data_IF_087543474298
#
_entry.id   IF_087543474298
#
_cell.length_a   1.000
_cell.length_b   1.000
_cell.length_c   1.000
_cell.angle_alpha   90.00
_cell.angle_beta   90.00
_cell.angle_gamma   90.00
#
_symmetry.space_group_name_H-M   'P 1'
#
loop_
_entity.id
_entity.type
_entity.pdbx_description
1 polymer ?
#
# COMPACT_ATOMS: atom_id res chain seq x y z
N UNK A 1 -15.20 12.13 4.23
CA UNK A 1 -16.08 11.93 3.08
C UNK A 1 -17.67 11.91 4.53
N UNK A 2 -19.12 12.85 3.20
CA UNK A 2 -20.43 12.56 4.17
C UNK A 2 -20.73 10.73 3.74
N UNK A 3 -21.76 10.12 4.44
CA UNK A 3 -22.19 8.61 4.27
C UNK A 3 -22.50 9.11 2.85
N UNK A 4 -22.56 7.87 1.85
CA UNK A 4 -23.17 7.37 0.54
C UNK A 4 -24.74 7.61 0.62
N UNK A 5 -25.57 8.34 -0.16
CA UNK A 5 -27.22 8.10 0.18
C UNK A 5 -27.26 7.18 -0.95
N UNK A 6 -28.49 6.53 -1.27
CA UNK A 6 -28.82 5.37 -2.17
C UNK A 6 -29.22 6.19 -3.16
N UNK A 7 -29.78 7.11 -3.35
CA UNK A 7 -29.59 8.27 -4.76
C UNK A 7 -28.06 8.25 -5.32
N UNK A 8 -26.67 8.51 -4.93
CA UNK A 8 -25.87 9.01 -5.10
C UNK A 8 -25.02 7.45 -5.79
N UNK A 9 -26.02 6.53 -5.31
CA UNK A 9 -25.40 5.17 -5.35
C UNK A 9 -25.87 4.56 -6.77
N UNK A 10 -27.38 4.72 -6.65
CA UNK A 10 -28.19 4.18 -7.57
C UNK A 10 -27.79 5.13 -9.23
N UNK A 11 -27.32 6.50 -8.93
CA UNK A 11 -27.44 7.00 -10.02
C UNK A 11 -25.68 6.73 -10.64
N UNK A 12 -24.84 6.41 -9.55
CA UNK A 12 -23.78 5.73 -10.22
C UNK A 12 -23.61 4.42 -10.62
N UNK A 13 -24.64 3.31 -10.41
CA UNK A 13 -24.92 2.01 -10.54
C UNK A 13 -24.99 2.35 -12.20
N UNK A 14 -26.44 3.17 -12.44
CA UNK A 14 -27.02 3.33 -13.66
C UNK A 14 -25.83 3.79 -14.99
N UNK A 15 -24.79 4.11 -14.09
CA UNK A 15 -23.87 5.15 -15.72
C UNK A 15 -22.59 4.00 -15.76
N UNK A 16 -22.39 2.75 -15.21
CA UNK A 16 -21.89 1.85 -15.81
C UNK A 16 -22.22 0.90 -16.65
N UNK A 17 -21.25 0.19 -17.30
CA UNK A 17 -21.97 -1.33 -18.18
C UNK A 17 -21.70 -2.50 -17.64
N UNK A 18 -23.00 -2.56 -16.55
CA UNK A 18 -22.95 -3.30 -16.10
C UNK A 18 -24.14 -4.33 -16.86
N UNK A 19 -24.02 -5.91 -16.73
CA UNK A 19 -25.33 -6.86 -17.42
C UNK A 19 -25.98 -7.42 -16.48
N UNK A 20 -27.57 -7.10 -16.76
CA UNK A 20 -28.03 -8.16 -16.02
C UNK A 20 -28.85 -7.37 -15.13
N UNK A 21 -29.88 -7.85 -14.30
CA UNK A 21 -30.76 -6.98 -13.19
C UNK A 21 -29.73 -7.30 -11.33
N UNK A 22 -29.91 -5.99 -11.14
CA UNK A 22 -29.26 -5.62 -9.68
C UNK A 22 -30.07 -6.74 -8.82
N UNK A 23 -29.76 -7.53 -8.22
CA UNK A 23 -30.31 -8.57 -7.46
C UNK A 23 -29.90 -8.30 -5.66
N UNK A 24 -29.12 -7.48 -5.66
CA UNK A 24 -27.97 -6.79 -4.10
C UNK A 24 -27.12 -6.31 -4.75
N UNK A 25 -27.26 -5.17 -3.22
CA UNK A 25 -26.15 -4.02 -3.33
C UNK A 25 -26.50 -3.91 -1.52
N UNK A 26 -24.57 -3.75 -1.12
CA UNK A 26 -24.27 -3.63 -0.17
C UNK A 26 -23.01 -3.22 0.39
N UNK A 27 -22.97 -2.79 1.16
CA UNK A 27 -21.48 -2.05 2.34
C UNK A 27 -20.29 -3.52 1.84
N UNK A 28 -19.32 -3.39 1.18
CA UNK A 28 -18.45 -4.74 1.38
C UNK A 28 -16.69 -4.31 2.11
N UNK A 29 -16.54 -5.08 2.55
CA UNK A 29 -14.92 -5.05 2.96
C UNK A 29 -14.83 -3.94 4.05
N UNK A 30 -13.19 -3.88 4.74
CA UNK A 30 -13.01 -3.18 5.91
C UNK A 30 -12.37 -1.56 5.67
N UNK A 31 -12.07 -1.67 4.11
CA UNK A 31 -11.02 -0.03 3.63
C UNK A 31 -12.24 0.53 4.22
N UNK A 32 -11.15 1.89 4.66
CA UNK A 32 -11.69 3.21 5.34
C UNK A 32 -11.16 3.82 4.63
N UNK A 33 -10.96 4.23 3.37
CA UNK A 33 -10.87 5.58 2.81
C UNK A 33 -11.52 5.71 1.77
N UNK A 34 -11.66 4.44 0.43
CA UNK A 34 -12.76 4.79 0.17
C UNK A 34 -14.09 3.90 0.74
N UNK A 35 -15.60 4.43 -0.28
CA UNK A 35 -16.63 3.85 -0.17
C UNK A 35 -16.85 2.74 -0.85
N UNK A 36 -16.73 1.44 -0.02
CA UNK A 36 -17.15 0.27 -1.10
C UNK A 36 -18.12 -0.47 -1.17
N UNK A 37 -18.69 -0.75 -2.24
CA UNK A 37 -20.00 -1.46 -2.69
C UNK A 37 -19.90 -2.48 -3.18
N UNK A 38 -20.35 -3.93 -2.37
CA UNK A 38 -20.51 -5.17 -3.73
C UNK A 38 -22.01 -5.04 -3.72
N UNK A 39 -21.37 -5.04 -5.17
CA UNK A 39 -23.15 -5.46 -6.18
C UNK A 39 -23.51 -7.08 -6.68
N UNK A 40 -24.52 -7.41 -7.18
CA UNK A 40 -24.64 -8.69 -7.44
C UNK A 40 -25.95 -8.36 -8.47
N UNK A 41 -25.39 -8.76 -9.81
CA UNK A 41 -26.37 -9.08 -10.50
C UNK A 41 -26.67 -10.68 -11.15
N UNK A 42 -27.99 -10.63 -11.76
CA UNK A 42 -28.67 -11.63 -12.61
C UNK A 42 -28.63 -11.51 -13.90
N UNK A 43 -27.87 -12.81 -14.40
CA UNK A 43 -28.36 -12.92 -15.91
C UNK A 43 -28.39 -14.10 -16.18
N UNK A 44 -29.29 -14.06 -17.05
CA UNK A 44 -30.45 -15.10 -17.58
C UNK A 44 -29.35 -16.10 -18.11
N UNK A 45 -29.45 -17.56 -17.98
CA UNK A 45 -28.50 -18.57 -18.58
C UNK A 45 -27.11 -18.66 -17.92
N UNK A 46 -26.49 -17.73 -17.39
CA UNK A 46 -25.18 -17.29 -17.50
C UNK A 46 -25.36 -17.65 -15.21
N UNK A 47 -26.18 -17.57 -14.62
CA UNK A 47 -26.51 -16.78 -13.49
C UNK A 47 -26.13 -15.73 -12.88
N UNK A 48 -25.28 -15.55 -11.66
CA UNK A 48 -25.01 -14.76 -10.46
C UNK A 48 -23.16 -14.13 -11.01
N UNK A 49 -23.72 -13.15 -11.65
CA UNK A 49 -21.99 -12.18 -11.47
C UNK A 49 -21.84 -11.40 -10.16
N UNK A 50 -20.80 -10.66 -9.58
CA UNK A 50 -20.30 -9.74 -8.88
C UNK A 50 -19.53 -8.72 -8.83
N UNK A 51 -19.44 -7.18 -8.42
CA UNK A 51 -18.99 -6.44 -9.06
C UNK A 51 -18.45 -5.78 -7.73
N UNK A 52 -17.36 -4.83 -7.64
CA UNK A 52 -16.91 -3.61 -7.26
C UNK A 52 -17.32 -2.91 -7.29
N UNK A 53 -18.35 -1.76 -6.62
CA UNK A 53 -18.32 -0.43 -6.77
C UNK A 53 -17.53 0.86 -5.66
N UNK A 54 -17.29 1.61 -6.19
CA UNK A 54 -16.30 2.53 -4.92
C UNK A 54 -16.31 3.99 -5.27
N UNK A 55 -16.94 4.73 -4.32
CA UNK A 55 -16.52 5.93 -4.59
C UNK A 55 -15.09 6.28 -4.01
N UNK A 56 -14.63 7.06 -4.75
CA UNK A 56 -13.13 7.53 -4.70
C UNK A 56 -12.88 8.52 -3.31
N UNK A 57 -11.94 8.37 -2.37
CA UNK A 57 -11.74 9.85 -1.75
C UNK A 57 -11.24 10.51 -2.16
N UNK A 58 -11.85 11.81 -2.61
CA UNK A 58 -11.15 12.86 -3.12
C UNK A 58 -10.30 14.15 -2.61
N UNK A 59 -10.59 13.36 -1.22
CA UNK A 59 -9.28 14.35 0.08
C UNK A 59 -8.14 13.75 0.32
N UNK A 60 -8.47 12.01 0.16
CA UNK A 60 -6.80 11.35 0.24
C UNK A 60 -6.31 11.48 -1.25
N UNK A 61 -7.00 11.22 -2.26
CA UNK A 61 -6.47 11.45 -3.47
C UNK A 61 -7.07 12.19 -4.49
N UNK A 62 -6.53 13.81 -4.11
CA UNK A 62 -7.38 14.89 -4.75
C UNK A 62 -6.92 15.41 -6.07
N UNK A 63 -6.37 14.19 -6.78
CA UNK A 63 -6.38 13.83 -8.14
C UNK A 63 -7.19 12.95 -8.70
N UNK A 64 -8.33 12.27 -8.47
CA UNK A 64 -8.84 10.99 -8.83
C UNK A 64 -9.01 10.54 -10.55
N UNK A 65 -8.92 11.48 -11.23
CA UNK A 65 -8.70 10.88 -13.01
C UNK A 65 -7.04 10.37 -13.03
N UNK A 66 -6.18 11.60 -12.47
CA UNK A 66 -4.75 10.64 -12.44
C UNK A 66 -4.56 9.23 -12.05
N UNK A 67 -5.29 9.25 -11.12
CA UNK A 67 -4.91 8.02 -10.16
C UNK A 67 -5.74 7.08 -11.18
N UNK A 68 -6.57 6.78 -11.58
CA UNK A 68 -7.34 6.13 -12.72
C UNK A 68 -6.75 5.78 -13.90
N UNK A 69 -6.04 7.24 -14.57
CA UNK A 69 -4.97 6.55 -15.44
C UNK A 69 -4.05 5.58 -15.00
N UNK A 70 -3.57 5.92 -13.97
CA UNK A 70 -2.32 5.15 -13.09
C UNK A 70 -2.94 3.68 -13.41
N UNK A 71 -3.79 3.16 -12.51
CA UNK A 71 -4.39 2.41 -12.42
C UNK A 71 -4.75 0.98 -13.71
N UNK A 72 -5.56 2.20 -14.70
CA UNK A 72 -6.10 2.01 -15.89
C UNK A 72 -4.62 1.47 -17.23
N UNK A 73 -3.76 2.33 -16.88
CA UNK A 73 -1.98 1.88 -17.70
C UNK A 73 -1.82 0.64 -16.84
N UNK A 74 -1.54 0.50 -15.66
CA UNK A 74 -1.02 -0.88 -14.86
C UNK A 74 -1.91 -2.02 -15.12
N UNK A 75 -2.69 -2.04 -15.23
CA UNK A 75 -3.92 -3.30 -15.25
C UNK A 75 -3.93 -3.35 -16.65
N UNK A 76 -4.09 -2.73 -17.29
CA UNK A 76 -3.90 -2.95 -18.63
C UNK A 76 -2.22 -3.46 -19.59
N UNK A 77 -1.38 -3.13 -18.79
CA UNK A 77 -0.16 -4.03 -19.14
C UNK A 77 -0.15 -5.03 -18.64
N UNK A 78 -0.09 -5.62 -17.09
CA UNK A 78 -0.44 -6.31 -16.23
C UNK A 78 -1.21 -8.11 -17.12
N UNK A 79 -2.20 -7.26 -17.64
CA UNK A 79 -3.23 -7.99 -18.09
C UNK A 79 -2.13 -9.08 -19.31
N UNK A 80 -1.96 -8.07 -20.32
CA UNK A 80 -0.68 -8.29 -21.72
C UNK A 80 0.09 -8.97 -20.86
N UNK A 81 0.82 -9.16 -19.72
CA UNK A 81 2.23 -9.94 -19.68
C UNK A 81 1.23 -11.11 -18.98
N UNK A 82 0.06 -11.43 -18.50
CA UNK A 82 -0.45 -12.44 -17.58
C UNK A 82 -0.80 -13.38 -18.49
N UNK A 83 -1.37 -12.67 -19.64
CA UNK A 83 -1.44 -13.48 -21.01
C UNK A 83 -0.15 -14.45 -21.46
N UNK A 84 0.68 -13.48 -21.43
CA UNK A 84 2.32 -13.87 -22.25
C UNK A 84 2.46 -15.08 -21.37
N UNK A 85 2.28 -15.40 -20.25
CA UNK A 85 2.40 -16.32 -19.38
C UNK A 85 1.91 -17.36 -18.89
N UNK A 86 0.78 -17.56 -19.67
CA UNK A 86 -0.52 -18.15 -19.58
C UNK A 86 -0.99 -17.96 -18.58
N UNK A 87 -1.15 -17.22 -17.77
CA UNK A 87 -2.03 -16.82 -16.48
C UNK A 87 -3.53 -16.02 -17.00
N UNK A 88 -4.35 -16.46 -15.83
CA UNK A 88 -5.51 -15.97 -15.85
C UNK A 88 -5.88 -14.39 -15.57
N UNK A 89 -5.98 -13.67 -16.91
CA UNK A 89 -5.85 -12.19 -16.38
C UNK A 89 -7.53 -11.96 -15.88
N UNK A 90 -8.28 -12.47 -15.62
CA UNK A 90 -9.78 -11.86 -15.16
C UNK A 90 -9.48 -12.03 -13.57
N UNK A 91 -8.12 -13.01 -13.36
CA UNK A 91 -8.53 -13.28 -11.15
C UNK A 91 -7.03 -12.46 -10.97
N UNK A 92 -6.01 -12.25 -11.90
CA UNK A 92 -4.66 -12.31 -11.55
C UNK A 92 -4.31 -11.11 -11.40
N UNK A 93 -5.23 -9.74 -12.05
CA UNK A 93 -5.43 -8.24 -11.94
C UNK A 93 -6.29 -7.65 -11.85
N UNK A 94 -6.78 -6.28 -11.68
CA UNK A 94 -8.02 -5.33 -11.50
C UNK A 94 -8.58 -5.52 -12.37
N UNK A 95 -9.89 -5.76 -13.06
CA UNK A 95 -10.85 -5.16 -14.01
C UNK A 95 -11.11 -4.30 -13.64
N UNK A 96 -11.25 -3.44 -14.95
CA UNK A 96 -12.09 -2.39 -14.73
C UNK A 96 -13.14 -1.95 -15.49
N UNK A 97 -13.73 -2.08 -14.80
CA UNK A 97 -15.53 -1.96 -15.28
C UNK A 97 -15.73 -0.48 -16.18
N UNK A 98 -15.67 -0.30 -17.42
CA UNK A 98 -15.92 1.34 -17.73
C UNK A 98 -17.59 1.53 -17.82
N UNK A 99 -17.49 2.95 -17.10
CA UNK A 99 -18.77 3.53 -17.86
C UNK A 99 -19.41 3.68 -18.90
N UNK A 100 -20.43 3.97 -18.89
CA UNK A 100 -20.89 4.36 -20.57
C UNK A 100 -20.72 4.99 -21.38
N UNK A 101 -20.37 6.19 -21.10
CA UNK A 101 -18.82 6.53 -21.79
C UNK A 101 -17.87 6.41 -21.91
N UNK A 102 -17.78 5.28 -21.68
CA UNK A 102 -16.26 4.49 -22.04
C UNK A 102 -14.76 4.91 -20.86
N UNK A 103 -15.36 6.14 -19.95
CA UNK A 103 -14.41 6.61 -19.11
C UNK A 103 -13.82 4.96 -18.19
N UNK A 104 -13.02 5.13 -17.42
CA UNK A 104 -12.37 3.97 -16.67
C UNK A 104 -13.36 4.69 -15.09
N UNK A 105 -14.09 5.75 -14.84
CA UNK A 105 -14.49 6.59 -13.49
C UNK A 105 -16.00 6.98 -14.39
N UNK A 106 -16.99 7.48 -13.47
CA UNK A 106 -18.31 7.90 -13.52
C UNK A 106 -18.06 9.60 -12.70
N UNK A 107 -18.14 10.56 -12.60
CA UNK A 107 -18.50 11.68 -11.77
C UNK A 107 -20.16 11.46 -11.55
N UNK A 108 -20.74 11.52 -10.64
CA UNK A 108 -22.36 11.44 -9.99
C UNK A 108 -22.59 13.13 -10.18
N UNK A 109 -23.84 13.86 -9.90
CA UNK A 109 -24.29 14.93 -9.84
C UNK A 109 -24.08 15.46 -8.94
N UNK A 110 -22.91 15.21 -7.65
CA UNK A 110 -22.78 16.05 -6.48
C UNK A 110 -21.36 15.99 -6.66
N UNK A 111 -20.60 15.86 -7.46
CA UNK A 111 -19.22 15.88 -7.87
C UNK A 111 -18.26 14.60 -7.51
N UNK A 112 -18.82 13.74 -6.78
CA UNK A 112 -18.13 12.50 -6.62
C UNK A 112 -17.52 11.94 -7.38
N UNK A 113 -16.40 10.59 -7.40
CA UNK A 113 -15.97 10.11 -8.30
C UNK A 113 -16.14 8.48 -7.93
N UNK A 114 -16.55 7.93 -9.25
CA UNK A 114 -17.11 6.28 -8.74
C UNK A 114 -16.04 5.33 -9.70
N UNK A 115 -15.38 4.73 -9.47
CA UNK A 115 -15.11 3.64 -10.25
C UNK A 115 -15.68 2.11 -9.79
N UNK A 116 -15.70 1.20 -11.03
CA UNK A 116 -16.21 -0.51 -11.03
C UNK A 116 -15.32 -1.17 -10.95
N UNK A 117 -14.88 -2.43 -10.46
CA UNK A 117 -14.31 -3.73 -11.03
C UNK A 117 -14.64 -4.97 -10.99
N UNK A 118 -14.81 -6.09 -11.49
CA UNK A 118 -14.41 -7.12 -11.60
C UNK A 118 -14.54 -8.12 -10.35
N UNK A 119 -15.08 -8.44 -9.47
CA UNK A 119 -15.40 -9.02 -8.37
C UNK A 119 -14.45 -10.16 -8.88
N UNK A 120 -12.90 -10.38 -8.11
CA UNK A 120 -12.35 -11.67 -7.98
C UNK A 120 -12.65 -12.83 -6.98
N UNK A 121 -13.55 -13.94 -7.73
CA UNK A 121 -13.84 -14.89 -6.80
C UNK A 121 -13.45 -15.97 -6.16
N UNK A 122 -13.70 -16.74 -4.91
CA UNK A 122 -12.43 -17.69 -4.50
C UNK A 122 -11.11 -17.16 -4.41
N UNK A 123 -11.11 -16.09 -3.47
CA UNK A 123 -10.29 -15.61 -3.14
C UNK A 123 -10.29 -14.58 -1.72
N UNK A 124 -9.52 -14.42 -1.12
CA UNK A 124 -9.79 -13.82 0.31
C UNK A 124 -8.79 -12.62 0.76
N UNK A 125 -8.79 -11.31 1.03
CA UNK A 125 -7.92 -10.59 2.00
C UNK A 125 -8.10 -11.54 3.30
N UNK A 126 -6.38 -10.40 4.04
CA UNK A 126 -6.60 -11.08 5.60
C UNK A 126 -5.62 -9.56 5.80
N UNK A 127 -6.30 -9.32 7.18
CA UNK A 127 -5.68 -8.15 7.69
C UNK A 127 -4.83 -8.33 8.96
N UNK A 128 -4.24 -9.72 9.16
CA UNK A 128 -3.25 -10.01 10.25
C UNK A 128 -2.90 -11.11 9.63
N UNK A 129 -1.27 -11.29 9.47
CA UNK A 129 -0.47 -12.59 9.45
C UNK A 129 -0.94 -13.43 10.47
N UNK A 130 -2.09 -14.33 9.81
CA UNK A 130 -3.02 -15.61 10.74
C UNK A 130 -1.51 -16.76 10.87
N UNK A 131 -0.70 -16.89 9.59
CA UNK A 131 -0.29 -18.47 9.16
C UNK A 131 0.85 -17.73 8.33
N UNK A 132 2.09 -17.76 8.83
CA UNK A 132 3.34 -17.77 8.51
C UNK A 132 3.56 -17.90 6.59
N UNK A 133 3.16 -18.83 6.17
CA UNK A 133 2.80 -19.09 4.26
C UNK A 133 2.03 -17.61 3.79
N UNK A 134 1.10 -17.18 4.71
CA UNK A 134 0.29 -15.98 3.89
C UNK A 134 0.87 -14.70 3.70
N UNK A 135 2.19 -14.42 4.71
CA UNK A 135 3.02 -13.52 4.80
C UNK A 135 3.88 -13.74 3.70
N UNK A 136 4.53 -14.75 3.36
CA UNK A 136 5.12 -15.78 2.24
C UNK A 136 4.85 -15.29 0.65
N UNK A 137 3.55 -16.12 0.98
CA UNK A 137 2.45 -15.34 -0.24
C UNK A 137 2.21 -14.18 -0.62
N UNK A 138 2.49 -13.41 0.17
CA UNK A 138 2.00 -12.22 -0.41
C UNK A 138 3.37 -11.58 -0.89
N UNK A 139 4.35 -11.61 -0.19
CA UNK A 139 5.44 -11.13 -0.41
C UNK A 139 5.97 -11.87 -2.20
N UNK A 140 5.40 -13.18 -2.57
CA UNK A 140 5.69 -13.80 -3.72
C UNK A 140 4.58 -13.21 -4.59
N UNK A 141 3.46 -12.48 -4.46
CA UNK A 141 2.46 -11.70 -5.10
C UNK A 141 3.09 -10.04 -5.27
N UNK A 142 3.04 -9.92 -4.22
CA UNK A 142 4.07 -8.36 -4.41
C UNK A 142 5.51 -8.33 -5.28
N UNK A 143 6.48 -9.17 -5.02
CA UNK A 143 7.50 -9.46 -6.29
C UNK A 143 6.89 -9.93 -7.64
N UNK A 144 5.85 -10.43 -7.65
CA UNK A 144 5.52 -10.70 -8.89
C UNK A 144 5.05 -9.45 -9.65
N UNK A 145 4.27 -8.63 -9.13
CA UNK A 145 3.68 -7.23 -9.47
C UNK A 145 5.08 -6.43 -10.08
N UNK A 146 6.26 -6.61 -8.78
CA UNK A 146 7.90 -5.86 -9.60
C UNK A 146 7.95 -6.77 -11.03
N UNK A 147 8.07 -7.82 -11.09
CA UNK A 147 8.66 -8.50 -11.85
C UNK A 147 7.89 -8.29 -13.31
N UNK A 148 6.33 -8.71 -13.18
CA UNK A 148 6.03 -8.54 -14.43
C UNK A 148 5.61 -6.72 -15.08
N UNK A 149 5.22 -5.55 -14.13
CA UNK A 149 6.13 -4.15 -14.34
C UNK A 149 7.43 -3.61 -14.47
N UNK A 150 8.25 -4.80 -14.73
CA UNK A 150 9.40 -4.10 -14.90
C UNK A 150 10.24 -3.61 -15.95
N UNK A 151 9.05 -4.09 -17.24
CA UNK A 151 9.46 -3.23 -18.04
C UNK A 151 8.31 -1.72 -18.67
N UNK A 152 7.63 -1.56 -17.39
CA UNK A 152 6.30 -0.60 -17.47
C UNK A 152 7.35 0.55 -17.17
N UNK A 153 7.26 1.77 -18.69
CA UNK A 153 7.75 3.11 -18.01
C UNK A 153 7.34 3.90 -17.43
N UNK A 154 7.98 3.51 -16.10
CA UNK A 154 7.63 4.23 -14.46
C UNK A 154 7.26 5.81 -14.83
N UNK A 155 7.81 6.16 -15.38
CA UNK A 155 8.21 7.64 -15.77
C UNK A 155 6.75 8.20 -16.10
N UNK A 156 5.94 7.45 -17.08
CA UNK A 156 4.45 7.71 -17.48
C UNK A 156 3.42 7.80 -16.53
N UNK A 157 4.13 7.43 -15.38
CA UNK A 157 2.55 7.41 -14.09
C UNK A 157 2.85 8.55 -13.91
N UNK A 158 1.17 9.37 -13.14
CA UNK A 158 1.20 10.33 -12.68
C UNK A 158 1.60 10.11 -11.28
N UNK A 159 2.11 11.04 -10.53
CA UNK A 159 2.57 11.44 -9.01
C UNK A 159 1.22 11.93 -8.39
N UNK A 160 0.46 10.63 -8.03
CA UNK A 160 -1.17 11.29 -7.57
C UNK A 160 -1.44 11.64 -6.24
N UNK A 161 -0.01 11.52 -5.24
CA UNK A 161 0.28 11.94 -3.65
C UNK A 161 1.81 12.67 -3.85
N UNK A 162 1.83 13.37 -3.85
CA UNK A 162 2.99 14.59 -4.27
C UNK A 162 3.69 14.19 -3.12
N UNK A 163 5.62 13.81 -3.16
CA UNK A 163 6.52 13.54 -2.52
C UNK A 163 5.85 12.11 -1.29
N UNK A 164 5.36 11.64 -1.55
CA UNK A 164 4.30 9.95 -0.68
C UNK A 164 5.49 9.69 -0.10
N UNK A 165 6.68 8.56 -0.86
CA UNK A 165 7.50 8.34 0.22
C UNK A 165 8.81 9.32 0.13
N UNK A 166 8.90 10.64 -0.64
CA UNK A 166 10.37 11.09 -0.32
C UNK A 166 10.35 11.57 1.67
N UNK A 167 11.17 10.46 2.16
CA UNK A 167 11.79 10.45 3.51
C UNK A 167 12.30 11.88 4.25
N UNK A 168 13.00 12.37 3.02
CA UNK A 168 13.88 13.47 3.12
C UNK A 168 12.91 14.87 3.27
N UNK A 169 12.11 14.77 2.64
CA UNK A 169 10.60 15.48 2.69
C UNK A 169 10.36 15.61 3.69
N UNK A 170 9.60 14.32 4.23
CA UNK A 170 8.90 14.42 5.54
C UNK A 170 9.90 14.62 6.61
N UNK A 171 10.76 14.57 6.77
CA UNK A 171 11.73 14.99 7.74
C UNK A 171 12.01 16.54 7.89
N UNK A 172 12.02 17.46 6.50
CA UNK A 172 11.74 19.33 6.30
C UNK A 172 10.35 19.14 7.01
N UNK A 173 9.12 18.48 7.39
CA UNK A 173 7.78 18.87 7.52
C UNK A 173 7.80 18.30 8.58
N UNK A 174 8.69 17.79 9.12
CA UNK A 174 8.60 16.98 10.86
C UNK A 174 9.27 18.34 11.43
N UNK A 175 10.45 18.97 11.16
CA UNK A 175 11.24 20.03 11.39
C UNK A 175 10.46 21.15 11.95
N UNK A 176 9.88 21.48 10.71
CA UNK A 176 8.58 22.42 10.80
C UNK A 176 7.60 22.07 11.37
N UNK A 177 6.70 21.09 11.90
CA UNK A 177 6.05 21.00 12.88
C UNK A 177 6.25 20.99 14.19
N UNK A 178 7.94 20.42 14.31
CA UNK A 178 8.53 20.97 16.12
C UNK A 178 8.96 22.27 15.90
N UNK A 179 8.68 22.89 15.22
CA UNK A 179 9.54 24.64 15.78
C UNK A 179 8.42 25.32 15.57
N UNK A 180 7.22 24.74 14.96
CA UNK A 180 5.79 25.45 14.78
C UNK A 180 5.01 24.97 16.28
N UNK A 181 4.64 24.15 16.81
CA UNK A 181 4.42 23.60 17.72
C UNK A 181 3.14 23.73 17.92
N UNK A 182 2.31 24.01 17.71
CA UNK A 182 0.89 24.39 17.29
C UNK A 182 -0.08 24.04 18.32
N UNK A 183 0.22 22.99 18.93
CA UNK A 183 -0.63 22.66 20.00
C UNK A 183 0.36 22.26 21.34
N UNK A 184 1.72 22.72 21.19
CA UNK A 184 2.38 22.92 22.55
C UNK A 184 2.67 21.49 23.27
N UNK A 185 2.56 20.47 22.25
CA UNK A 185 2.99 19.27 22.60
C UNK A 185 4.68 18.70 22.58
N UNK A 186 5.33 19.69 22.00
CA UNK A 186 6.97 19.50 21.86
C UNK A 186 7.41 18.79 22.86
N UNK A 187 7.63 20.05 23.96
CA UNK A 187 8.40 19.50 25.59
C UNK A 187 7.54 17.87 26.08
N UNK A 188 6.37 17.74 25.75
CA UNK A 188 5.94 16.24 26.26
C UNK A 188 6.54 15.08 25.28
N UNK A 189 7.37 15.11 24.12
CA UNK A 189 8.02 13.90 23.38
C UNK A 189 9.17 14.52 23.01
N UNK A 190 10.17 14.79 24.19
CA UNK A 190 11.24 15.06 23.47
C UNK A 190 12.10 13.95 23.48
N UNK A 191 11.70 13.10 23.63
CA UNK A 191 12.95 11.85 23.73
C UNK A 191 12.19 11.41 22.09
N UNK A 192 10.93 11.15 21.60
CA UNK A 192 10.80 10.94 19.83
C UNK A 192 11.32 12.21 19.42
N UNK A 193 11.09 13.39 19.32
CA UNK A 193 12.07 14.50 18.75
C UNK A 193 13.39 14.15 18.43
N UNK A 194 14.24 13.88 19.43
CA UNK A 194 15.53 14.09 19.75
C UNK A 194 16.08 12.62 18.99
N UNK A 195 14.89 11.11 19.13
CA UNK A 195 14.83 9.89 17.96
C UNK A 195 14.68 9.91 16.53
N UNK A 196 13.93 11.01 16.09
CA UNK A 196 14.30 11.42 14.64
C UNK A 196 15.41 12.43 14.27
N UNK A 197 15.70 13.23 15.37
CA UNK A 197 17.01 14.13 14.45
C UNK A 197 18.10 13.42 14.71
N UNK A 198 18.17 12.47 15.53
CA UNK A 198 19.93 11.77 15.87
C UNK A 198 19.83 10.97 14.34
N UNK A 199 18.82 10.87 13.66
CA UNK A 199 18.58 9.30 12.11
C UNK A 199 18.40 10.48 10.66
N UNK A 200 18.42 11.34 10.72
CA UNK A 200 18.82 12.19 9.71
C UNK A 200 19.61 12.09 8.43
N UNK A 201 20.86 11.01 8.62
CA UNK A 201 20.79 9.64 7.64
C UNK A 201 20.04 8.78 7.29
N UNK A 202 19.53 8.22 7.68
CA UNK A 202 18.57 7.11 7.05
C UNK A 202 17.16 8.14 6.13
N UNK A 203 16.62 9.44 6.35
CA UNK A 203 16.04 10.05 6.06
C UNK A 203 16.16 11.00 4.30
N UNK A 204 17.52 10.74 4.58
CA UNK A 204 18.47 11.36 3.39
C UNK A 204 19.13 10.21 2.50
N UNK A 205 19.18 8.54 3.21
CA UNK A 205 19.51 7.67 2.83
C UNK A 205 19.46 7.64 0.91
N UNK A 206 18.17 7.53 0.44
CA UNK A 206 17.46 7.10 -0.85
C UNK A 206 17.69 8.38 -1.53
N UNK A 207 17.11 9.06 -0.84
CA UNK A 207 16.98 10.87 -1.47
C UNK A 207 18.49 11.09 -2.16
N UNK A 208 19.29 10.97 -1.49
CA UNK A 208 20.76 11.48 -2.17
C UNK A 208 21.43 10.32 -3.26
N UNK A 209 20.99 9.01 -3.19
CA UNK A 209 21.20 7.93 -3.93
C UNK A 209 20.36 8.55 -5.24
N UNK A 210 19.19 8.46 -5.10
CA UNK A 210 18.39 9.17 -6.60
C UNK A 210 18.78 10.39 -6.98
N UNK A 211 19.42 11.51 -6.16
CA UNK A 211 20.19 12.87 -6.86
C UNK A 211 21.38 11.73 -7.48
N UNK A 212 21.79 10.76 -7.00
CA UNK A 212 23.18 10.39 -7.81
C UNK A 212 23.03 9.08 -9.23
N UNK A 213 21.67 9.03 -9.41
CA UNK A 213 20.90 8.33 -10.49
C UNK A 213 21.94 7.04 -10.14
N UNK A 214 21.54 6.65 -8.86
CA UNK A 214 22.29 5.05 -8.65
C UNK A 214 21.19 4.04 -8.30
N UNK A 215 20.27 4.32 -8.47
CA UNK A 215 19.12 3.87 -8.14
C UNK A 215 17.53 4.25 -9.28
N UNK A 216 17.33 3.02 -10.07
CA UNK A 216 16.49 3.09 -10.59
C UNK A 216 14.58 3.46 -9.86
N UNK A 217 14.01 4.43 -10.69
CA UNK A 217 12.40 4.49 -10.24
C UNK A 217 11.50 3.26 -11.32
N UNK A 218 10.77 2.33 -10.55
CA UNK A 218 9.99 1.41 -10.65
C UNK A 218 8.23 2.11 -10.52
N UNK A 219 7.24 1.09 -11.05
CA UNK A 219 6.30 1.01 -10.92
C UNK A 219 6.33 0.48 -9.18
N UNK A 220 5.76 1.37 -8.25
CA UNK A 220 5.35 1.26 -6.89
C UNK A 220 4.11 0.88 -6.35
N UNK A 221 3.76 -0.17 -5.84
CA UNK A 221 2.59 -0.26 -4.82
C UNK A 221 2.34 1.16 -3.68
N UNK A 222 3.36 1.13 -3.18
CA UNK A 222 3.38 2.09 -1.73
C UNK A 222 2.31 2.05 -0.73
N UNK A 223 1.44 0.91 -0.73
CA UNK A 223 0.69 0.29 0.26
C UNK A 223 1.15 -0.89 0.77
N UNK A 224 1.90 -1.77 0.62
CA UNK A 224 2.14 -3.23 0.66
C UNK A 224 1.73 -3.80 1.55
N UNK A 225 0.67 -3.71 1.98
CA UNK A 225 0.34 -4.11 3.20
C UNK A 225 -0.47 -5.66 2.59
N UNK A 226 -0.79 -6.97 3.57
CA UNK A 226 -1.29 -8.17 3.51
C UNK A 226 -2.65 -8.01 2.67
N UNK A 227 -3.48 -7.20 3.79
CA UNK A 227 -4.82 -6.76 2.52
C UNK A 227 -4.98 -6.62 1.51
N UNK A 228 -3.83 -6.05 0.93
CA UNK A 228 -3.91 -5.79 -0.49
C UNK A 228 -3.07 -6.80 -1.42
N UNK A 229 -3.43 -8.38 -0.81
CA UNK A 229 -3.26 -9.07 -1.70
C UNK A 229 -4.21 -10.35 -1.87
N UNK A 230 -4.95 -10.35 -2.70
CA UNK A 230 -6.12 -11.64 -2.60
C UNK A 230 -5.02 -13.31 -2.41
N UNK A 231 -5.21 -13.96 -1.91
CA UNK A 231 -5.11 -15.30 -1.94
C UNK A 231 -6.01 -16.11 -2.21
N UNK A 232 -5.47 -17.37 -3.30
CA UNK A 232 -6.50 -18.01 -3.65
C UNK A 232 -6.93 -19.41 -2.56
N UNK A 233 -8.00 -19.43 -2.36
CA UNK A 233 -8.94 -20.03 -1.18
C UNK A 233 -8.56 -21.75 -1.11
N UNK A 234 -8.35 -22.07 -2.40
CA UNK A 234 -8.03 -23.70 -2.96
C UNK A 234 -6.57 -23.84 -2.45
N UNK A 235 -6.05 -22.65 -3.15
CA UNK A 235 -4.24 -23.30 -2.90
C UNK A 235 -3.23 -22.76 -2.15
N UNK A 236 -4.50 -21.44 -1.27
CA UNK A 236 -3.43 -20.23 -0.69
C UNK A 236 -2.52 -19.40 -0.83
N UNK A 237 -1.88 -19.68 -2.50
CA UNK A 237 -0.81 -18.83 -3.40
C UNK A 237 -1.97 -17.63 -3.28
N UNK A 238 -0.59 -15.95 -3.01
CA UNK A 238 -1.01 -14.87 -3.74
C UNK A 238 -1.44 -14.95 -5.07
N UNK A 239 -2.44 -13.94 -5.71
CA UNK A 239 -3.32 -14.41 -7.07
C UNK A 239 -3.42 -13.23 -7.40
N UNK A 240 -3.76 -11.45 -6.91
CA UNK A 240 -3.96 -10.87 -7.41
C UNK A 240 -3.64 -9.56 -6.07
N UNK A 241 -2.78 -8.41 -6.92
CA UNK A 241 -2.15 -7.39 -6.02
C UNK A 241 -4.10 -6.66 -5.82
N UNK A 242 -3.99 -5.45 -5.08
CA UNK A 242 -5.43 -5.14 -5.07
C UNK A 242 -4.96 -3.85 -4.23
N UNK A 243 -5.74 -2.87 -4.29
CA UNK A 243 -6.00 -1.22 -3.92
C UNK A 243 -4.46 -0.58 -4.57
N UNK A 244 -4.75 -0.02 -5.86
CA UNK A 244 -3.86 0.29 -6.66
C UNK A 244 -3.93 1.92 -6.55
N UNK A 245 -4.57 2.17 -5.46
CA UNK A 245 -4.29 4.21 -5.28
C UNK A 245 -3.25 4.79 -5.17
N UNK A 246 -2.73 3.90 -4.97
CA UNK A 246 -1.03 4.35 -4.66
C UNK A 246 0.14 4.39 -5.40
N UNK A 247 -0.58 3.47 -6.54
CA UNK A 247 0.60 3.22 -7.99
C UNK A 247 0.81 4.14 -8.77
N UNK A 248 2.40 4.46 -8.04
CA UNK A 248 3.09 5.49 -8.38
C UNK A 248 4.57 4.99 -9.18
N UNK A 249 5.61 5.86 -9.84
CA UNK A 249 7.18 5.57 -9.54
C UNK A 249 7.48 5.98 -8.11
N UNK A 250 8.56 4.89 -8.20
CA UNK A 250 8.77 4.83 -6.69
C UNK A 250 10.21 3.88 -6.55
N UNK A 251 10.64 3.46 -5.43
CA UNK A 251 11.83 2.61 -5.49
C UNK A 251 11.09 1.09 -4.61
N UNK A 252 11.59 0.27 -5.15
CA UNK A 252 10.72 -1.57 -4.86
C UNK A 252 11.36 -1.78 -2.90
N UNK A 253 12.63 -0.76 -2.89
CA UNK A 253 13.10 -0.94 -1.06
C UNK A 253 11.85 -0.38 -0.07
N UNK A 254 11.03 0.13 -0.91
CA UNK A 254 9.77 0.94 -0.42
C UNK A 254 8.85 -0.29 -0.32
N UNK A 255 8.33 -1.16 -1.37
CA UNK A 255 7.10 -1.70 -1.12
C UNK A 255 8.00 -2.96 -0.35
N UNK A 256 9.10 -3.66 -0.86
CA UNK A 256 9.17 -4.28 0.51
C UNK A 256 9.35 -4.21 2.28
N UNK A 257 9.70 -2.67 2.36
CA UNK A 257 10.01 -2.10 3.15
C UNK A 257 8.52 -1.99 4.26
N UNK A 258 7.74 -1.64 3.91
CA UNK A 258 6.26 -1.71 4.32
C UNK A 258 5.84 -2.76 4.38
N UNK A 259 5.93 -3.65 3.56
CA UNK A 259 5.40 -5.30 4.07
C UNK A 259 6.32 -5.48 5.39
N UNK A 260 7.33 -5.36 5.51
CA UNK A 260 8.57 -5.70 6.57
C UNK A 260 7.53 -4.98 7.73
N UNK A 261 7.48 -3.58 7.57
CA UNK A 261 7.44 -2.94 8.89
C UNK A 261 5.85 -3.05 9.38
N UNK A 262 4.98 -3.68 8.74
CA UNK A 262 3.43 -4.39 9.16
C UNK A 262 3.29 -5.61 9.62
N UNK A 263 4.01 -6.20 8.54
CA UNK A 263 4.31 -8.16 8.72
C UNK A 263 5.02 -8.52 9.33
N UNK A 264 6.19 -7.76 9.83
CA UNK A 264 6.98 -8.64 10.68
C UNK A 264 7.13 -7.75 11.71
N UNK A 265 6.45 -7.19 12.51
CA UNK A 265 6.15 -6.87 13.55
C UNK A 265 5.93 -7.70 14.57
N UNK A 266 5.97 -7.95 15.30
CA UNK A 266 5.56 -9.09 16.78
C UNK A 266 4.63 -8.47 17.43
N UNK A 267 4.00 -7.17 17.18
CA UNK A 267 2.90 -6.43 17.73
C UNK A 267 2.01 -5.76 16.90
N UNK A 268 0.87 -4.93 17.36
CA UNK A 268 0.24 -4.38 16.86
C UNK A 268 0.30 -2.80 16.77
N UNK A 269 0.24 -2.03 15.85
CA UNK A 269 0.63 -0.49 15.55
C UNK A 269 0.80 0.54 16.44
N UNK A 270 -0.07 0.19 16.90
CA UNK A 270 -0.70 1.09 18.38
C UNK A 270 -0.53 0.38 19.85
N UNK A 271 0.03 -0.29 19.55
CA UNK A 271 0.92 -1.30 20.69
C UNK A 271 1.33 -0.05 21.82
N UNK A 272 0.79 -0.47 23.07
CA UNK A 272 1.52 0.83 24.26
C UNK A 272 2.85 0.07 25.00
N UNK A 273 2.43 -1.79 25.21
CA UNK A 273 3.82 -2.09 25.98
C UNK A 273 4.88 -2.14 24.93
N UNK A 274 5.57 -1.84 24.54
CA UNK A 274 7.10 -1.61 23.69
C UNK A 274 8.00 -2.59 24.13
N UNK A 275 7.71 -3.59 25.07
CA UNK A 275 8.35 -4.86 25.15
C UNK A 275 8.02 -6.10 24.55
N UNK A 276 6.61 -5.98 24.11
CA UNK A 276 6.39 -6.56 22.76
C UNK A 276 6.55 -6.24 21.95
N UNK A 277 7.20 -4.96 21.18
CA UNK A 277 7.20 -4.77 20.11
C UNK A 277 8.78 -5.13 19.43
N UNK A 278 9.18 -6.00 18.85
CA UNK A 278 10.40 -6.54 18.12
C UNK A 278 9.94 -6.83 16.53
N UNK A 279 10.93 -6.70 15.93
CA UNK A 279 10.91 -7.20 14.16
C UNK A 279 11.38 -8.62 14.55
N UNK A 280 10.49 -9.85 13.93
CA UNK A 280 10.90 -11.37 14.14
C UNK A 280 11.55 -11.37 12.71
N UNK A 281 12.59 -11.73 13.08
CA UNK A 281 13.49 -12.20 12.18
C UNK A 281 13.03 -13.63 10.80
N UNK A 282 12.60 -14.33 11.48
CA UNK A 282 11.56 -15.36 11.10
C UNK A 282 10.96 -14.66 9.80
N UNK A 283 10.31 -14.10 10.64
CA UNK A 283 9.33 -13.29 9.30
C UNK A 283 9.98 -12.49 8.36
N UNK A 284 10.79 -11.68 8.52
CA UNK A 284 11.84 -10.89 7.68
C UNK A 284 12.21 -11.85 6.87
N UNK A 285 12.91 -12.89 6.72
CA UNK A 285 13.86 -13.90 6.32
C UNK A 285 12.86 -14.42 5.43
N UNK A 286 11.46 -14.57 5.95
CA UNK A 286 10.24 -16.08 4.79
C UNK A 286 9.78 -14.76 3.83
N UNK A 287 9.64 -13.43 4.37
CA UNK A 287 9.27 -12.03 3.26
C UNK A 287 10.22 -12.35 2.18
N UNK A 288 11.64 -11.88 2.71
CA UNK A 288 12.70 -11.66 1.43
C UNK A 288 13.03 -12.96 0.58
N UNK A 289 12.80 -13.93 1.59
CA UNK A 289 12.74 -15.20 0.17
C UNK A 289 11.40 -15.49 -0.67
N UNK A 290 10.20 -14.88 -0.47
CA UNK A 290 9.07 -15.21 -1.23
C UNK A 290 9.44 -13.76 -2.29
N UNK A 291 9.51 -12.44 -1.84
CA UNK A 291 9.67 -11.50 -2.54
C UNK A 291 10.68 -11.46 -3.72
N UNK A 292 11.98 -12.18 -3.39
CA UNK A 292 12.57 -12.34 -4.73
C UNK A 292 12.69 -13.20 -5.68
N UNK A 293 11.85 -14.51 -5.11
CA UNK A 293 11.52 -15.05 -6.01
C UNK A 293 10.48 -14.96 -6.46
N UNK A 294 9.59 -13.70 -6.58
CA UNK A 294 8.87 -13.25 -7.13
C UNK A 294 9.06 -12.28 -8.17
N UNK A 295 10.05 -11.66 -7.73
CA UNK A 295 10.98 -10.46 -8.26
C UNK A 295 11.86 -10.96 -9.25
N UNK A 296 11.81 -12.46 -9.48
CA UNK A 296 12.64 -13.07 -10.67
C UNK A 296 13.69 -12.33 -11.24
N UNK A 297 14.72 -12.05 -10.21
CA UNK A 297 15.83 -11.94 -10.76
C UNK A 297 15.80 -9.95 -12.19
N UNK A 298 14.65 -9.76 -11.19
CA UNK A 298 14.48 -7.96 -12.22
C UNK A 298 15.33 -7.08 -11.37
N UNK A 299 15.01 -7.59 -9.93
CA UNK A 299 15.85 -6.53 -9.34
C UNK A 299 17.36 -5.84 -9.66
N UNK A 300 17.76 -5.12 -9.71
CA UNK A 300 19.57 -5.42 -9.26
C UNK A 300 20.46 -5.18 -8.47
N UNK A 301 21.61 -5.35 -8.00
CA UNK A 301 22.08 -5.91 -6.88
C UNK A 301 22.02 -5.17 -5.91
N UNK A 302 22.21 -3.66 -6.16
CA UNK A 302 22.26 -2.74 -5.05
C UNK A 302 20.52 -2.61 -4.75
N UNK A 303 19.89 -2.73 -5.57
CA UNK A 303 17.92 -2.90 -4.93
C UNK A 303 17.93 -4.04 -3.53
N UNK A 304 18.53 -5.30 -4.06
CA UNK A 304 18.39 -5.93 -3.31
C UNK A 304 19.40 -5.44 -2.25
N UNK A 305 20.54 -5.83 -1.83
CA UNK A 305 21.68 -5.24 -0.81
C UNK A 305 20.96 -4.15 0.00
N UNK A 306 20.01 -3.24 -0.40
CA UNK A 306 19.16 -2.32 0.50
C UNK A 306 17.69 -2.20 0.66
N UNK A 307 17.49 -3.69 0.37
CA UNK A 307 15.89 -3.84 1.16
C UNK A 307 16.15 -3.88 2.90
N UNK A 308 17.36 -4.28 4.04
CA UNK A 308 17.38 -3.71 4.94
C UNK A 308 17.18 -2.50 5.42
N UNK A 309 17.76 -1.61 4.18
CA UNK A 309 17.59 0.04 4.22
C UNK A 309 15.93 0.15 4.25
N UNK A 310 15.35 -0.14 3.52
CA UNK A 310 14.04 -0.15 2.81
C UNK A 310 12.84 -0.55 4.45
N UNK A 311 13.25 -1.51 5.09
CA UNK A 311 12.77 -1.88 5.85
C UNK A 311 12.52 -0.81 6.71
N UNK A 312 14.18 -0.43 7.23
CA UNK A 312 14.38 0.88 8.45
C UNK A 312 13.80 2.01 8.06
N UNK A 313 13.62 2.37 6.75
CA UNK A 313 13.71 4.09 6.06
C UNK A 313 11.78 3.97 6.41
N UNK A 314 11.30 2.95 5.89
CA UNK A 314 9.99 3.34 6.08
C UNK A 314 9.07 2.92 7.21
N UNK A 315 9.62 1.98 8.32
CA UNK A 315 9.29 2.12 9.33
C UNK A 315 9.29 3.47 10.16
N UNK A 316 10.91 4.32 9.85
CA UNK A 316 11.28 5.84 10.57
C UNK A 316 10.47 6.37 9.55
N UNK A 317 10.16 6.69 8.75
CA UNK A 317 9.16 7.28 7.91
C UNK A 317 7.53 7.69 8.50
N UNK A 318 7.39 6.06 8.73
CA UNK A 318 5.58 5.73 8.98
C UNK A 318 5.85 6.40 10.81
N UNK A 319 6.55 6.44 11.80
CA UNK A 319 6.56 6.80 12.76
C UNK A 319 7.19 8.60 12.97
N UNK A 320 7.90 8.56 12.60
CA UNK A 320 8.32 10.13 11.90
C UNK A 320 6.89 10.84 11.83
N UNK A 321 6.09 10.37 10.53
CA UNK A 321 4.66 10.97 10.27
C UNK A 321 3.77 11.01 11.29
N UNK A 322 3.39 9.64 12.00
CA UNK A 322 2.71 9.78 13.08
C UNK A 322 2.77 10.80 13.94
N UNK A 323 3.96 10.79 14.31
CA UNK A 323 4.64 12.18 15.62
C UNK A 323 4.58 13.62 14.89
N UNK A 324 4.78 13.62 13.45
CA UNK A 324 4.42 15.07 12.91
C UNK A 324 2.51 15.44 13.23
N UNK A 325 1.81 14.28 12.88
CA UNK A 325 0.09 14.52 13.00
C UNK A 325 0.17 14.90 14.31
N UNK A 326 0.58 14.04 15.15
CA UNK A 326 0.54 14.40 16.74
C UNK A 326 0.91 15.61 17.29
N UNK A 327 2.07 16.48 16.59
CA UNK A 327 2.56 17.99 17.07
C UNK A 327 1.52 18.78 15.97
N UNK A 328 0.88 18.44 15.12
CA UNK A 328 -0.41 19.32 14.44
C UNK A 328 -1.76 18.87 14.76
N UNK A 329 -1.77 17.74 15.94
CA UNK A 329 -3.21 18.18 16.43
C UNK A 329 -3.93 16.74 16.01
N UNK A 330 -3.69 15.86 15.31
CA UNK A 330 -4.20 14.46 14.99
C UNK A 330 -5.19 14.66 13.76
N UNK A 331 -4.83 15.64 12.92
CA UNK A 331 -5.28 15.99 11.71
C UNK A 331 -5.59 15.21 10.50
N UNK A 332 -4.48 14.18 10.08
CA UNK A 332 -4.00 13.66 9.01
C UNK A 332 -4.50 12.20 9.04
N UNK A 333 -4.54 11.86 10.38
CA UNK A 333 -4.58 10.37 10.76
C UNK A 333 -5.74 9.84 11.43
N UNK A 334 -6.49 9.18 11.26
CA UNK A 334 -7.92 8.71 11.81
C UNK A 334 -6.89 8.10 13.39
N UNK A 335 -7.50 8.64 14.30
CA UNK A 335 -7.40 8.45 15.93
C UNK A 335 -8.89 8.00 16.43
N UNK A 336 -8.24 6.56 17.60
CA UNK A 336 -10.07 6.30 18.00
C UNK A 336 -9.61 6.43 19.29
N UNK A 337 -8.33 7.41 19.79
CA UNK A 337 -8.54 7.75 21.68
C UNK A 337 -7.13 8.53 21.41
N UNK A 338 -7.37 9.26 22.38
CA UNK A 338 -6.00 10.40 22.56
C UNK A 338 -4.68 10.04 22.81
N UNK A 339 -4.01 10.46 22.07
CA UNK A 339 -2.64 9.85 22.26
C UNK A 339 -2.15 8.57 20.87
N UNK A 340 -2.84 8.20 20.14
CA UNK A 340 -3.26 7.21 18.93
C UNK A 340 -1.84 7.77 18.30
N UNK A 341 -1.74 8.08 17.92
CA UNK A 341 -0.66 8.52 17.00
C UNK A 341 0.27 8.43 17.62
N UNK A 342 0.62 9.15 18.79
CA UNK A 342 1.61 9.11 19.91
C UNK A 342 2.29 7.28 20.03
N UNK A 343 1.05 6.43 20.52
CA UNK A 343 1.64 5.25 20.43
C UNK A 343 2.11 4.68 19.08
N UNK A 344 1.37 4.71 17.98
CA UNK A 344 1.87 4.70 17.16
C UNK A 344 3.11 4.74 16.34
N UNK A 345 3.65 6.29 16.72
CA UNK A 345 4.96 6.48 16.82
C UNK A 345 5.89 5.47 17.55
N UNK A 346 5.93 5.45 18.51
CA UNK A 346 6.59 5.31 19.59
C UNK A 346 6.54 3.67 19.49
N UNK A 347 5.75 2.34 18.74
CA UNK A 347 5.83 1.38 18.31
C UNK A 347 6.69 1.50 16.80
N UNK A 348 7.05 1.88 16.39
CA UNK A 348 7.46 1.96 14.74
C UNK A 348 8.83 2.37 15.47
N UNK A 349 9.23 3.64 16.43
CA UNK A 349 10.66 3.94 16.20
C UNK A 349 11.43 2.66 17.51
N UNK A 350 10.42 1.75 18.04
CA UNK A 350 10.97 0.55 18.90
C UNK A 350 11.44 -0.39 17.79
N UNK A 351 10.67 -0.42 16.81
CA UNK A 351 10.43 -1.44 15.62
C UNK A 351 12.13 -0.68 14.81
N UNK A 352 12.43 0.31 14.76
CA UNK A 352 13.78 1.26 14.26
C UNK A 352 14.78 0.28 15.06
N UNK A 353 14.64 0.75 16.60
CA UNK A 353 15.69 0.47 17.24
C UNK A 353 16.01 -0.88 17.16
N UNK A 354 14.62 -1.81 16.95
CA UNK A 354 15.14 -3.44 16.81
C UNK A 354 15.80 -3.56 15.95
N UNK A 355 15.18 -3.54 14.47
CA UNK A 355 16.29 -3.59 13.08
C UNK A 355 17.85 -3.06 13.63
N UNK A 356 17.75 -2.01 14.07
CA UNK A 356 19.44 -1.43 14.23
C UNK A 356 20.02 -2.67 15.05
N UNK A 357 19.71 -3.08 16.24
CA UNK A 357 20.65 -4.35 16.72
C UNK A 357 20.49 -5.42 16.12
N UNK A 358 19.78 -5.93 14.63
CA UNK A 358 19.38 -6.69 14.59
C UNK A 358 20.17 -6.75 12.55
N UNK A 359 21.27 -6.12 12.63
CA UNK A 359 21.29 -4.97 11.30
C UNK A 359 22.06 -6.10 10.87
N UNK A 360 23.19 -6.76 11.13
CA UNK A 360 23.92 -7.69 10.84
C UNK A 360 23.35 -8.99 10.26
N UNK A 361 22.64 -9.42 10.58
CA UNK A 361 21.20 -10.77 10.69
C UNK A 361 20.25 -10.07 9.51
N UNK A 362 20.03 -9.13 9.33
CA UNK A 362 19.05 -8.44 8.09
C UNK A 362 19.98 -8.72 6.82
N UNK A 363 21.15 -8.07 7.11
CA UNK A 363 22.04 -8.27 5.78
C UNK A 363 22.47 -9.52 5.35
N UNK A 364 23.11 -10.53 6.10
CA UNK A 364 23.23 -11.89 6.12
C UNK A 364 21.94 -12.53 5.78
N UNK A 365 20.71 -11.93 6.00
CA UNK A 365 19.71 -12.97 5.31
C UNK A 365 19.43 -12.59 4.00
N UNK A 366 19.45 -11.14 3.47
CA UNK A 366 19.03 -10.37 2.65
C UNK A 366 20.29 -11.16 1.34
N UNK A 367 21.83 -11.26 1.76
CA UNK A 367 22.47 -11.55 0.89
C UNK A 367 22.40 -13.57 0.64
N UNK A 368 22.14 -14.37 1.80
CA UNK A 368 21.73 -15.59 1.63
C UNK A 368 20.65 -15.76 0.18
N UNK A 369 19.83 -15.09 -0.39
CA UNK A 369 18.84 -14.84 -1.07
C UNK A 369 19.39 -14.46 -2.61
N UNK A 370 20.74 -13.51 -2.06
CA UNK A 370 21.31 -12.61 -3.35
C UNK A 370 21.85 -13.11 -4.28
N UNK A 371 21.49 -14.28 -5.08
CA UNK A 371 21.92 -15.39 -5.62
C UNK A 371 21.86 -15.75 -7.27
#
# INVERSE_FOLDING_TARGET
MNPVTREQRDEAIAHFKYEGTLVKDCPYGSGHINDTFLLVFEIAEMGRIKVILQRMNSTAFPKPVEVMENITGVTSFLKKKIIENDGDPERETLNVIPAVDGKPYYIDSTGDYWRSYKFITDASTYDLVEKPEQFYESAVAFGNFQSLLSDYPAETLHETIEKFHDTRHRFALFKKAVEEDVMGRAASVEKEIRFVLEREEIANCFAEMLDRHELPLRVTHNDTKLNNVMLDDKTGKGICVIDLDTVMPGLAMNDFGDSIRFGASTALEDETDLTKVSCSMELFELYTKGFLKGCAGKLTSKEIELMPMGAKTMTFECGMRFLTDYLQGDTYFRIHREGHNLDRCRTQFKLVADMEKKWDIMQEIVAKYNR
#
